data_IF_721820080238
#
_entry.id   IF_721820080238
#
_cell.length_a   1.000
_cell.length_b   1.000
_cell.length_c   1.000
_cell.angle_alpha   90.00
_cell.angle_beta   90.00
_cell.angle_gamma   90.00
#
_symmetry.space_group_name_H-M   'P 1'
#
loop_
_entity.id
_entity.type
_entity.pdbx_description
1 polymer ?
#
# COMPACT_ATOMS: atom_id res chain seq x y z
N UNK A 1 -32.80 4.52 1.29
CA UNK A 1 -33.48 5.63 0.81
C UNK A 1 -34.93 4.50 0.52
N UNK A 2 -35.87 4.62 0.63
CA UNK A 2 -36.76 3.28 0.15
C UNK A 2 -36.48 3.78 -1.50
N UNK A 3 -37.08 2.72 -2.38
CA UNK A 3 -37.32 2.33 -3.70
C UNK A 3 -36.07 1.93 -4.72
N UNK A 4 -34.79 1.78 -3.87
CA UNK A 4 -33.67 1.61 -4.70
C UNK A 4 -33.53 0.75 -5.69
N UNK A 5 -33.08 0.26 -6.64
CA UNK A 5 -33.08 -0.79 -7.41
C UNK A 5 -31.88 -1.45 -6.87
N UNK A 6 -32.11 -3.04 -6.65
CA UNK A 6 -30.76 -4.10 -5.83
C UNK A 6 -29.67 -3.49 -6.70
N UNK A 7 -28.30 -3.26 -5.93
CA UNK A 7 -27.14 -3.16 -6.39
C UNK A 7 -27.11 -2.16 -6.60
N UNK A 8 -28.21 -1.03 -6.36
CA UNK A 8 -27.75 0.75 -6.13
C UNK A 8 -27.89 0.98 -4.87
N UNK A 9 -26.40 1.79 -4.82
CA UNK A 9 -26.00 2.24 -3.09
C UNK A 9 -26.22 3.41 -3.32
N UNK A 10 -26.71 4.60 -2.70
CA UNK A 10 -26.36 5.74 -2.41
C UNK A 10 -25.06 5.97 -1.67
N UNK A 11 -24.19 6.87 -2.50
CA UNK A 11 -22.59 7.10 -2.13
C UNK A 11 -23.26 9.03 -1.31
N UNK A 12 -23.33 8.84 -0.17
CA UNK A 12 -23.63 10.34 0.60
C UNK A 12 -22.09 10.47 1.17
N UNK A 13 -22.44 11.89 1.53
CA UNK A 13 -20.69 12.29 2.16
C UNK A 13 -20.83 11.87 3.67
N UNK A 14 -19.46 11.57 4.23
CA UNK A 14 -19.30 11.26 5.44
C UNK A 14 -18.28 12.04 6.11
N UNK A 15 -18.67 12.79 6.79
CA UNK A 15 -17.78 13.34 8.12
C UNK A 15 -16.24 12.78 8.99
N UNK A 16 -15.46 13.15 8.88
CA UNK A 16 -14.38 12.63 9.36
C UNK A 16 -13.72 13.82 10.30
N UNK A 17 -13.29 13.44 11.98
CA UNK A 17 -12.91 14.60 12.94
C UNK A 17 -11.49 14.19 13.32
N UNK A 18 -10.68 15.10 13.74
CA UNK A 18 -9.41 14.59 14.63
C UNK A 18 -9.27 15.71 15.24
N UNK A 19 -8.22 15.82 16.10
CA UNK A 19 -7.64 16.75 16.75
C UNK A 19 -5.92 16.34 17.25
N UNK A 20 -5.45 17.87 16.65
CA UNK A 20 -3.98 17.64 16.57
C UNK A 20 -3.33 18.76 17.44
N UNK A 21 -2.41 18.67 17.34
CA UNK A 21 -1.87 20.29 17.87
C UNK A 21 -0.79 20.81 16.61
N UNK A 22 -1.21 22.42 16.54
CA UNK A 22 -0.69 23.43 15.25
C UNK A 22 1.25 22.77 15.06
N UNK A 23 1.29 23.12 13.93
CA UNK A 23 2.45 23.08 13.56
C UNK A 23 3.35 23.98 14.50
N UNK A 24 4.43 23.96 14.77
CA UNK A 24 5.01 24.43 15.80
C UNK A 24 4.82 24.66 17.56
N UNK A 25 3.98 24.28 17.55
CA UNK A 25 3.18 24.48 18.66
C UNK A 25 4.19 24.10 20.01
N UNK A 26 4.81 24.94 21.44
CA UNK A 26 5.40 24.67 21.96
C UNK A 26 5.00 24.05 22.97
N UNK A 27 3.65 24.68 23.28
CA UNK A 27 2.77 24.34 24.66
C UNK A 27 1.71 23.38 24.29
N UNK A 28 0.90 22.66 24.86
CA UNK A 28 -0.12 21.52 25.03
C UNK A 28 -1.74 21.88 24.66
N UNK A 29 -1.40 23.10 25.07
CA UNK A 29 -2.63 24.13 25.35
C UNK A 29 -3.40 24.33 24.63
N UNK A 30 -2.57 24.77 23.17
CA UNK A 30 -3.69 24.94 21.42
C UNK A 30 -4.01 23.91 20.84
N UNK A 31 -5.22 23.04 21.13
CA UNK A 31 -5.57 22.29 19.92
C UNK A 31 -6.27 22.64 18.71
N UNK A 32 -5.99 21.78 17.55
CA UNK A 32 -6.25 22.15 16.54
C UNK A 32 -7.18 21.04 16.04
N UNK A 33 -8.13 21.27 16.35
CA UNK A 33 -9.70 20.68 15.44
C UNK A 33 -10.12 21.08 13.85
N UNK A 34 -9.78 19.52 13.03
CA UNK A 34 -9.30 19.36 11.90
C UNK A 34 -11.01 18.61 11.38
N UNK A 35 -11.93 19.17 11.02
CA UNK A 35 -12.77 18.18 10.05
C UNK A 35 -12.89 17.87 8.32
N UNK A 36 -13.11 17.14 7.98
CA UNK A 36 -13.43 16.77 6.56
C UNK A 36 -14.85 16.46 6.37
N UNK A 37 -15.62 16.69 4.88
CA UNK A 37 -16.70 16.18 4.88
C UNK A 37 -16.64 15.53 3.83
N UNK A 38 -16.80 14.50 2.93
CA UNK A 38 -16.16 14.22 1.42
C UNK A 38 -16.87 12.80 1.23
N UNK A 39 -17.25 12.55 -0.09
CA UNK A 39 -17.70 10.96 -0.17
C UNK A 39 -17.26 10.11 -0.06
N UNK A 40 -17.27 9.23 0.27
CA UNK A 40 -16.32 7.71 1.09
C UNK A 40 -15.88 7.05 -0.34
N UNK A 41 -15.34 7.83 -1.75
CA UNK A 41 -15.03 7.20 -2.67
C UNK A 41 -13.65 7.62 -3.17
N UNK A 42 -12.33 6.97 -3.89
CA UNK A 42 -11.40 7.21 -4.11
C UNK A 42 -11.68 6.73 -5.46
N UNK A 43 -10.98 6.81 -6.46
CA UNK A 43 -11.06 6.39 -7.96
C UNK A 43 -9.78 5.51 -7.21
N UNK A 44 -9.97 3.57 -7.71
CA UNK A 44 -9.67 2.64 -7.81
C UNK A 44 -8.55 2.44 -9.08
N UNK A 45 -8.65 2.65 -10.10
CA UNK A 45 -7.37 2.09 -11.16
C UNK A 45 -5.96 2.41 -10.49
N UNK A 46 -5.67 3.16 -9.84
CA UNK A 46 -4.28 3.13 -9.26
C UNK A 46 -4.65 3.02 -7.91
N UNK A 47 -3.50 1.74 -7.29
CA UNK A 47 -3.53 1.38 -6.02
C UNK A 47 -1.87 1.77 -5.83
N UNK A 48 -1.84 1.83 -4.04
CA UNK A 48 -0.67 1.82 -3.67
C UNK A 48 0.07 0.23 -3.61
N UNK A 49 1.44 0.00 -3.49
CA UNK A 49 1.96 -1.43 -3.28
C UNK A 49 1.20 -1.89 -2.13
N UNK A 50 0.28 -0.91 -0.62
CA UNK A 50 0.10 -1.29 0.72
C UNK A 50 -1.12 -2.21 -0.21
N UNK A 51 -1.70 -0.95 -0.80
CA UNK A 51 -3.49 -1.69 -1.18
C UNK A 51 -3.46 -2.61 -1.99
N UNK A 52 -2.42 -2.75 -2.61
CA UNK A 52 -2.09 -3.97 -3.36
C UNK A 52 -1.82 -5.43 -2.56
N UNK A 53 -1.17 -5.49 -1.75
CA UNK A 53 -0.76 -6.76 -1.00
C UNK A 53 -1.98 -7.92 -0.90
N UNK A 54 -1.40 -9.08 -0.70
CA UNK A 54 -2.33 -9.81 -1.72
C UNK A 54 -3.34 -9.97 -2.28
N UNK A 55 -3.33 -9.23 -3.52
CA UNK A 55 -3.90 -9.53 -5.01
C UNK A 55 -3.02 -9.65 -5.92
N UNK A 56 -4.04 -10.67 -7.04
CA UNK A 56 -3.56 -11.09 -8.41
C UNK A 56 -4.34 -9.77 -8.94
N UNK A 57 -3.40 -9.41 -9.80
CA UNK A 57 -3.92 -8.61 -10.80
C UNK A 57 -3.51 -9.32 -12.34
N UNK A 58 -4.39 -9.25 -13.41
CA UNK A 58 -4.14 -9.38 -14.93
C UNK A 58 -2.74 -8.99 -15.29
N UNK A 59 -3.54 -8.03 -15.19
CA UNK A 59 -2.06 -7.03 -15.89
C UNK A 59 -2.31 -5.49 -15.05
N UNK A 60 -0.91 -5.12 -14.95
CA UNK A 60 0.08 -3.95 -13.68
C UNK A 60 1.22 -3.01 -14.21
N UNK A 61 0.77 -2.27 -14.35
CA UNK A 61 1.90 -1.06 -14.77
C UNK A 61 2.87 -0.61 -13.51
N UNK A 62 3.54 -0.39 -13.22
CA UNK A 62 4.87 -0.50 -11.85
C UNK A 62 5.75 0.56 -11.92
N UNK A 63 5.97 1.29 -10.65
CA UNK A 63 7.03 1.96 -10.83
C UNK A 63 8.18 0.99 -9.75
N UNK A 64 9.37 0.72 -10.37
CA UNK A 64 10.10 0.08 -9.30
C UNK A 64 11.47 0.46 -8.79
N UNK A 65 11.43 1.67 -8.70
CA UNK A 65 12.92 2.63 -8.80
C UNK A 65 13.01 2.90 -7.33
N UNK A 66 12.08 2.27 -5.97
CA UNK A 66 12.11 2.47 -4.96
C UNK A 66 12.75 1.27 -3.99
N UNK A 67 12.84 0.17 -4.99
CA UNK A 67 13.58 -0.93 -4.10
C UNK A 67 12.70 -1.36 -3.36
N UNK A 68 13.37 -2.20 -2.68
CA UNK A 68 13.28 -3.33 -1.66
C UNK A 68 11.61 -3.92 -1.33
N UNK A 69 10.97 -4.10 -0.37
CA UNK A 69 9.69 -4.71 -0.50
C UNK A 69 8.36 -4.22 -0.95
N UNK A 70 8.52 -3.06 -1.07
CA UNK A 70 7.20 -2.51 -2.13
C UNK A 70 7.61 -2.83 -3.54
N UNK A 71 8.43 -2.40 -3.94
CA UNK A 71 8.71 -3.02 -5.28
C UNK A 71 8.38 -4.68 -5.67
N UNK A 72 8.90 -5.61 -4.92
CA UNK A 72 8.53 -7.10 -4.84
C UNK A 72 7.12 -6.93 -4.44
N UNK A 73 6.31 -6.13 -3.66
CA UNK A 73 5.01 -6.68 -3.74
C UNK A 73 4.10 -6.17 -4.86
N UNK A 74 4.83 -5.13 -5.45
CA UNK A 74 4.14 -4.40 -6.63
C UNK A 74 4.54 -5.21 -7.64
N UNK A 75 5.49 -5.64 -8.09
CA UNK A 75 5.91 -6.80 -9.06
C UNK A 75 5.40 -7.87 -8.81
N UNK A 76 5.31 -8.70 -7.85
CA UNK A 76 4.74 -9.83 -7.91
C UNK A 76 3.06 -10.02 -8.01
N UNK A 77 2.43 -9.09 -8.16
CA UNK A 77 0.77 -9.13 -8.57
C UNK A 77 0.04 -9.61 -9.77
N UNK A 78 1.10 -9.41 -10.70
CA UNK A 78 1.90 -9.81 -11.99
C UNK A 78 1.45 -11.15 -12.23
N UNK A 79 0.93 -12.59 -12.76
CA UNK A 79 1.70 -13.96 -12.56
C UNK A 79 2.28 -14.43 -13.92
N UNK A 80 2.54 -13.17 -15.11
CA UNK A 80 3.20 -13.17 -16.27
C UNK A 80 4.10 -11.81 -16.30
N UNK A 81 5.00 -12.32 -17.34
CA UNK A 81 5.72 -11.22 -17.80
C UNK A 81 5.50 -10.34 -18.74
N UNK A 82 4.16 -10.51 -18.95
CA UNK A 82 2.96 -10.20 -20.23
C UNK A 82 2.39 -9.26 -19.55
N UNK A 83 1.72 -9.76 -18.46
CA UNK A 83 1.08 -8.84 -17.62
C UNK A 83 2.19 -8.06 -16.84
N UNK A 84 3.08 -7.95 -16.87
CA UNK A 84 3.78 -6.69 -15.90
C UNK A 84 4.28 -5.86 -17.16
N UNK A 85 4.43 -4.98 -16.93
CA UNK A 85 4.82 -2.89 -17.34
C UNK A 85 5.47 -2.40 -16.33
N UNK A 86 6.48 -2.27 -16.95
CA UNK A 86 7.91 -1.35 -15.72
C UNK A 86 7.43 0.05 -16.55
N UNK A 87 7.44 1.35 -15.69
CA UNK A 87 7.68 2.31 -16.13
C UNK A 87 8.74 3.39 -17.18
N UNK A 88 9.87 2.47 -16.30
CA UNK A 88 10.82 3.34 -16.63
C UNK A 88 12.11 1.93 -16.36
N UNK A 89 13.40 1.73 -16.60
CA UNK A 89 13.91 0.72 -17.03
C UNK A 89 14.57 0.87 -15.44
N UNK A 90 15.07 -0.33 -15.06
CA UNK A 90 15.84 -0.43 -13.64
C UNK A 90 16.72 -1.29 -13.10
N UNK A 91 17.68 -0.99 -12.50
CA UNK A 91 19.09 -1.65 -12.11
C UNK A 91 18.82 -2.95 -11.19
N UNK A 92 19.80 -3.74 -10.83
CA UNK A 92 19.61 -5.04 -10.03
C UNK A 92 19.86 -4.02 -8.93
N UNK A 93 20.48 -3.20 -8.67
CA UNK A 93 21.30 -2.79 -7.87
C UNK A 93 19.85 -1.77 -7.17
N UNK A 94 19.28 -1.04 -7.97
CA UNK A 94 17.92 -0.56 -7.36
C UNK A 94 16.69 -1.51 -6.33
N UNK A 95 16.98 -2.74 -7.61
CA UNK A 95 15.78 -4.01 -7.05
C UNK A 95 16.39 -4.24 -5.53
N UNK A 96 17.62 -5.42 -5.45
CA UNK A 96 18.38 -5.43 -4.39
C UNK A 96 18.57 -4.73 -3.56
N UNK A 97 17.83 -3.97 -2.77
CA UNK A 97 18.00 -3.36 -1.34
C UNK A 97 18.44 -4.59 -0.28
N UNK A 98 19.26 -4.35 0.42
CA UNK A 98 19.33 -5.35 1.06
C UNK A 98 18.49 -6.07 2.26
N UNK A 99 18.04 -6.97 2.84
CA UNK A 99 17.13 -7.29 3.88
C UNK A 99 17.66 -6.34 5.38
N UNK A 100 16.52 -6.21 6.03
CA UNK A 100 16.69 -5.63 7.28
C UNK A 100 17.63 -6.97 8.17
N UNK A 101 18.00 -6.53 9.17
CA UNK A 101 18.77 -7.89 9.91
C UNK A 101 18.16 -9.21 10.36
N UNK A 102 16.73 -8.55 11.34
CA UNK A 102 16.17 -9.55 11.33
C UNK A 102 15.97 -10.65 10.60
N UNK A 103 15.05 -9.97 9.65
CA UNK A 103 15.20 -10.81 8.90
C UNK A 103 15.79 -11.82 8.23
N UNK A 104 17.34 -11.61 8.06
CA UNK A 104 17.94 -12.61 7.29
C UNK A 104 18.25 -13.27 8.81
N UNK A 105 18.28 -13.34 9.95
CA UNK A 105 18.32 -14.14 11.16
C UNK A 105 16.97 -15.10 11.15
N UNK A 106 15.46 -14.97 10.90
CA UNK A 106 14.79 -15.52 10.66
C UNK A 106 15.21 -16.34 9.68
N UNK A 107 15.36 -15.52 8.26
CA UNK A 107 15.43 -16.64 7.02
C UNK A 107 16.51 -17.97 7.75
N UNK A 108 17.78 -17.69 8.17
CA UNK A 108 18.89 -18.39 8.53
C UNK A 108 17.81 -19.39 9.81
N UNK A 109 17.03 -19.11 10.47
CA UNK A 109 16.63 -19.74 11.54
C UNK A 109 15.20 -20.96 10.74
N UNK A 110 14.96 -20.57 9.92
CA UNK A 110 14.22 -21.28 9.21
C UNK A 110 14.89 -22.44 8.23
N UNK A 111 15.95 -22.23 7.76
CA UNK A 111 16.71 -23.11 6.75
C UNK A 111 17.21 -24.18 7.65
N UNK A 112 17.49 -23.67 8.74
CA UNK A 112 18.11 -24.88 10.10
C UNK A 112 16.85 -25.65 10.52
N UNK A 113 15.57 -25.17 10.82
CA UNK A 113 14.60 -25.99 10.95
C UNK A 113 14.29 -26.89 9.98
N UNK A 114 14.22 -26.71 8.75
CA UNK A 114 14.28 -27.66 7.33
C UNK A 114 15.05 -28.87 7.39
N UNK A 115 15.80 -28.59 7.23
CA UNK A 115 17.46 -30.08 7.50
C UNK A 115 16.73 -30.50 9.05
N UNK A 116 16.22 -30.10 9.67
CA UNK A 116 16.16 -30.94 11.30
C UNK A 116 14.79 -31.55 10.85
N UNK A 117 14.46 -31.76 9.94
CA UNK A 117 13.08 -32.31 9.07
C UNK A 117 12.56 -33.51 8.43
#
# INVERSE_FOLDING_TARGET
>A
IPGLLKGVYPITPISWTFTTLPPGAVDATTKLRVSREQLPIQPAFTVTGHSAQGKTLPNVIVNLHEGGFGTYVAASRAKSRLGLSIMRPVTIKQLNKPLPYDLMQEMKRLDKLEHNT
#
